data_IF_502321344012
#
_entry.id   IF_502321344012
#
_cell.length_a   1.000
_cell.length_b   1.000
_cell.length_c   1.000
_cell.angle_alpha   90.00
_cell.angle_beta   90.00
_cell.angle_gamma   90.00
#
_symmetry.space_group_name_H-M   'P 1'
#
loop_
_entity.id
_entity.type
_entity.pdbx_description
1 polymer ?
#
# COMPACT_ATOMS: atom_id res chain seq x y z
N UNK A 1 -17.73 -64.81 -3.36
CA UNK A 1 -17.16 -65.87 -2.25
C UNK A 1 -16.06 -66.32 -3.61
N UNK A 2 -15.24 -66.06 -3.33
CA UNK A 2 -13.74 -65.69 -1.97
C UNK A 2 -13.15 -65.19 -2.60
N UNK A 3 -11.52 -64.11 -2.56
CA UNK A 3 -11.71 -63.51 -0.87
C UNK A 3 -9.90 -62.81 -1.09
N UNK A 4 -10.14 -61.69 -0.96
CA UNK A 4 -8.44 -61.24 -0.40
C UNK A 4 -7.28 -61.37 -0.55
N UNK A 5 -6.37 -60.00 -0.45
CA UNK A 5 -4.68 -60.09 -0.19
C UNK A 5 -4.07 -60.25 -1.07
N UNK A 6 -3.32 -58.79 -1.43
CA UNK A 6 -1.78 -58.60 -1.61
C UNK A 6 -1.80 -57.30 -1.77
N UNK A 7 -1.97 -56.18 -0.91
CA UNK A 7 -0.35 -55.86 -0.69
C UNK A 7 0.47 -54.59 -1.35
N UNK A 8 1.01 -53.77 -1.20
CA UNK A 8 1.82 -53.18 -1.55
C UNK A 8 2.19 -51.85 -2.63
N UNK A 9 2.19 -51.10 -2.14
CA UNK A 9 3.57 -50.24 -2.45
C UNK A 9 3.39 -49.94 -4.14
N UNK A 10 3.44 -48.12 -4.13
CA UNK A 10 4.18 -47.26 -4.90
C UNK A 10 4.43 -47.58 -6.27
N UNK A 11 3.41 -46.69 -7.36
CA UNK A 11 4.15 -46.62 -8.54
C UNK A 11 3.19 -45.16 -9.04
N UNK A 12 3.30 -43.77 -8.79
CA UNK A 12 3.16 -43.21 -9.25
C UNK A 12 3.74 -42.57 -11.06
N UNK A 13 3.19 -42.52 -11.74
CA UNK A 13 4.47 -42.93 -13.27
C UNK A 13 4.82 -41.31 -13.25
N UNK A 14 6.10 -41.00 -12.82
CA UNK A 14 6.94 -39.74 -13.57
C UNK A 14 6.09 -39.10 -14.65
N UNK A 15 4.98 -38.36 -14.68
CA UNK A 15 4.68 -37.23 -15.59
C UNK A 15 4.25 -36.17 -15.10
N UNK A 16 4.21 -35.60 -14.01
CA UNK A 16 4.49 -34.25 -13.29
C UNK A 16 6.01 -33.60 -13.97
N UNK A 17 5.64 -33.20 -15.51
CA UNK A 17 6.75 -32.64 -16.06
C UNK A 17 6.63 -31.18 -15.82
N UNK A 18 7.42 -30.50 -14.95
CA UNK A 18 7.84 -29.19 -14.92
C UNK A 18 7.37 -28.71 -15.83
N UNK A 19 6.35 -27.52 -15.42
CA UNK A 19 5.86 -26.48 -15.82
C UNK A 19 6.59 -25.63 -14.92
N UNK A 20 7.24 -24.66 -14.88
CA UNK A 20 7.53 -23.78 -14.19
C UNK A 20 6.55 -22.50 -14.08
N UNK A 21 5.72 -22.42 -12.92
CA UNK A 21 4.62 -21.36 -12.86
C UNK A 21 6.23 -20.38 -12.52
N UNK A 22 6.43 -19.53 -13.66
CA UNK A 22 6.98 -18.46 -13.40
C UNK A 22 5.86 -17.52 -13.23
N UNK A 23 5.92 -16.75 -11.53
CA UNK A 23 5.18 -15.92 -11.23
C UNK A 23 4.05 -15.69 -11.25
N UNK A 24 3.34 -16.07 -10.12
CA UNK A 24 2.32 -15.40 -9.53
C UNK A 24 1.58 -13.67 -10.08
N UNK A 25 1.19 -13.40 -10.81
CA UNK A 25 0.80 -12.25 -11.46
C UNK A 25 0.02 -11.85 -10.50
N UNK A 26 -0.22 -10.26 -9.52
CA UNK A 26 -0.63 -9.33 -8.82
C UNK A 26 -0.80 -9.68 -7.26
N UNK A 27 0.47 -10.17 -6.78
CA UNK A 27 0.72 -9.52 -5.22
C UNK A 27 1.95 -8.45 -4.99
N UNK A 28 2.22 -8.09 -6.15
CA UNK A 28 3.05 -7.06 -5.78
C UNK A 28 2.95 -5.53 -5.89
N UNK A 29 1.57 -5.30 -6.35
CA UNK A 29 1.28 -3.97 -6.24
C UNK A 29 0.41 -3.35 -5.24
N UNK A 30 0.30 -3.77 -4.19
CA UNK A 30 -0.24 -3.12 -3.07
C UNK A 30 0.99 -2.93 -2.08
N UNK A 31 2.12 -3.33 -2.01
CA UNK A 31 3.08 -2.74 -1.24
C UNK A 31 3.78 -1.27 -1.61
N UNK A 32 3.85 -1.80 -3.03
CA UNK A 32 4.69 -0.31 -3.49
C UNK A 32 3.96 1.36 -3.50
N UNK A 33 2.87 1.23 -3.88
CA UNK A 33 1.72 2.38 -3.03
C UNK A 33 2.09 2.87 -1.81
N UNK A 34 2.60 2.38 -0.96
CA UNK A 34 2.68 2.70 0.33
C UNK A 34 3.48 4.24 1.09
N UNK A 35 2.72 4.64 1.62
CA UNK A 35 3.56 6.24 2.14
C UNK A 35 4.73 5.63 2.61
N UNK A 36 5.67 6.09 2.95
CA UNK A 36 7.45 5.44 3.70
C UNK A 36 7.16 6.73 4.83
N UNK A 37 7.77 6.10 5.54
CA UNK A 37 8.27 7.11 6.75
C UNK A 37 9.20 8.24 6.96
N UNK A 38 9.88 7.63 5.84
CA UNK A 38 10.96 9.00 5.24
C UNK A 38 9.78 10.43 4.45
N UNK A 39 8.89 9.76 3.48
CA UNK A 39 8.01 10.64 2.63
C UNK A 39 7.27 11.66 3.86
N UNK A 40 6.56 10.96 4.67
CA UNK A 40 6.22 11.76 5.62
C UNK A 40 6.97 13.01 6.49
N UNK A 41 8.19 12.65 6.93
CA UNK A 41 8.88 13.65 7.23
C UNK A 41 9.45 14.73 6.02
N UNK A 42 9.26 14.56 4.85
CA UNK A 42 9.41 15.35 3.78
C UNK A 42 8.58 16.25 3.89
N UNK A 43 7.24 15.55 3.68
CA UNK A 43 6.04 16.23 3.31
C UNK A 43 5.69 17.37 4.77
N UNK A 44 5.95 16.29 5.70
CA UNK A 44 5.83 17.42 7.18
C UNK A 44 6.35 18.75 6.95
N UNK A 45 8.03 18.84 6.46
CA UNK A 45 8.93 19.97 6.58
C UNK A 45 8.48 20.64 5.07
N UNK A 46 7.58 20.09 3.88
CA UNK A 46 7.42 20.97 3.13
C UNK A 46 6.36 21.90 3.36
N UNK A 47 5.05 21.19 3.89
CA UNK A 47 4.14 22.00 4.47
C UNK A 47 4.55 23.03 5.39
N UNK A 48 5.51 22.52 6.20
CA UNK A 48 5.60 23.44 7.58
C UNK A 48 6.65 24.71 7.14
N UNK A 49 6.83 24.93 6.08
CA UNK A 49 7.73 25.62 5.12
C UNK A 49 6.30 26.46 3.80
N UNK A 50 5.49 25.69 3.40
CA UNK A 50 4.76 26.23 2.13
C UNK A 50 3.61 26.60 3.16
N UNK A 51 2.66 26.19 4.14
CA UNK A 51 1.62 26.94 4.42
C UNK A 51 1.73 27.18 6.12
N UNK A 52 2.42 25.99 7.20
CA UNK A 52 2.21 26.74 8.27
C UNK A 52 3.17 26.02 9.22
N UNK A 53 4.22 26.94 10.12
CA UNK A 53 5.51 25.90 10.78
C UNK A 53 4.79 25.28 11.62
N UNK A 54 3.49 25.18 12.11
CA UNK A 54 2.32 24.32 12.83
C UNK A 54 1.65 23.20 12.19
N UNK A 55 1.62 23.50 11.19
CA UNK A 55 1.36 21.35 9.89
C UNK A 55 1.91 20.60 10.35
N UNK A 56 0.93 19.31 11.03
CA UNK A 56 1.76 18.03 10.89
C UNK A 56 1.25 17.30 9.86
N UNK A 57 2.12 16.37 9.21
CA UNK A 57 1.32 15.25 8.76
C UNK A 57 1.72 14.25 9.43
N UNK A 58 0.16 13.20 9.66
CA UNK A 58 -0.12 11.82 10.24
C UNK A 58 -0.69 10.67 9.16
N UNK A 59 0.76 10.01 8.38
CA UNK A 59 -0.02 8.77 7.81
C UNK A 59 -1.03 7.86 8.29
N UNK A 60 -1.74 6.99 8.31
CA UNK A 60 -3.15 6.16 8.68
C UNK A 60 -2.84 5.02 8.08
N UNK A 61 -2.60 4.67 9.91
CA UNK A 61 -1.66 3.27 10.38
C UNK A 61 -2.59 2.11 9.66
N UNK A 62 -4.02 2.12 8.70
CA UNK A 62 -4.76 1.15 8.35
C UNK A 62 -4.63 1.48 6.41
N UNK A 63 -4.24 2.79 5.62
CA UNK A 63 -4.36 3.11 4.77
C UNK A 63 -3.26 3.74 3.97
N UNK A 64 -2.33 3.09 3.21
CA UNK A 64 -0.83 3.20 3.24
C UNK A 64 -0.74 4.04 2.21
N UNK A 65 -1.93 4.41 1.47
CA UNK A 65 -1.83 5.52 0.30
C UNK A 65 -1.89 6.80 0.58
N UNK A 66 -2.40 7.28 1.78
CA UNK A 66 -2.33 8.77 2.03
C UNK A 66 -2.03 9.34 3.18
N UNK A 67 -1.57 10.31 3.57
CA UNK A 67 -1.47 10.95 4.98
C UNK A 67 -2.18 12.01 5.15
N UNK A 68 -2.85 12.28 6.46
CA UNK A 68 -3.61 13.66 6.75
C UNK A 68 -3.02 14.73 7.64
N UNK A 69 -3.06 15.65 6.90
CA UNK A 69 -2.95 16.67 7.45
C UNK A 69 -3.44 17.74 8.45
N UNK A 70 -3.06 18.50 9.36
CA UNK A 70 -3.31 18.67 10.89
C UNK A 70 -2.49 20.38 10.93
N UNK A 71 -3.78 21.35 11.36
CA UNK A 71 -2.86 22.44 11.94
C UNK A 71 -3.45 22.62 13.33
N UNK A 72 -2.61 22.24 14.34
CA UNK A 72 -2.97 21.54 15.98
C UNK A 72 -3.84 20.59 15.96
N UNK A 73 -5.05 21.08 16.00
CA UNK A 73 -6.44 19.94 16.38
C UNK A 73 -7.26 20.30 15.18
N UNK A 74 -6.91 20.40 14.28
CA UNK A 74 -7.79 21.17 13.22
C UNK A 74 -7.65 20.43 11.84
N UNK A 75 -8.34 19.37 10.94
CA UNK A 75 -8.19 18.60 9.68
C UNK A 75 -7.85 19.62 8.58
N UNK A 76 -6.93 19.99 7.88
CA UNK A 76 -6.36 20.64 6.91
C UNK A 76 -7.18 20.10 5.85
N UNK A 77 -6.81 18.69 5.86
CA UNK A 77 -6.49 17.72 3.77
C UNK A 77 -6.41 16.40 4.12
N UNK A 78 -6.30 15.90 3.05
CA UNK A 78 -5.54 14.97 2.70
C UNK A 78 -4.28 14.74 2.11
N UNK A 79 -3.45 13.80 1.69
CA UNK A 79 -2.10 14.01 0.79
C UNK A 79 -2.33 12.38 0.34
N UNK A 80 -2.66 12.36 -0.96
CA UNK A 80 -2.85 11.34 -1.63
C UNK A 80 -1.38 10.51 -2.60
N UNK A 81 -1.05 10.18 -2.65
CA UNK A 81 -0.10 9.57 -3.16
C UNK A 81 0.03 8.94 -4.62
N UNK A 82 0.95 8.89 -5.42
CA UNK A 82 0.72 8.64 -7.05
C UNK A 82 1.85 8.32 -7.07
N UNK A 83 1.90 7.11 -7.97
CA UNK A 83 3.07 6.25 -8.42
C UNK A 83 2.66 5.84 -9.73
N UNK A 84 2.00 6.37 -10.37
CA UNK A 84 1.56 6.15 -11.96
C UNK A 84 2.89 6.17 -12.72
N UNK A 85 2.88 5.60 -14.03
CA UNK A 85 4.38 5.51 -14.53
C UNK A 85 5.75 5.80 -13.75
N UNK A 86 6.16 5.13 -12.75
CA UNK A 86 7.58 5.48 -11.86
C UNK A 86 7.74 6.83 -11.85
N UNK A 87 6.67 8.25 -11.29
CA UNK A 87 6.76 9.39 -10.91
C UNK A 87 6.54 9.54 -9.89
N UNK A 88 6.94 9.68 -8.53
CA UNK A 88 5.83 9.56 -7.55
C UNK A 88 5.42 10.86 -7.44
N UNK A 89 4.01 11.37 -7.56
CA UNK A 89 4.14 12.97 -7.34
C UNK A 89 2.91 12.53 -5.97
N UNK A 90 2.50 13.52 -5.65
CA UNK A 90 1.72 13.75 -4.31
C UNK A 90 0.90 14.84 -4.24
N UNK A 91 -0.63 14.36 -4.44
CA UNK A 91 -1.67 15.29 -4.21
C UNK A 91 -2.50 15.80 -3.34
N UNK A 92 -1.62 17.02 -2.64
CA UNK A 92 -2.80 17.65 -2.11
C UNK A 92 -4.29 17.77 -1.84
N UNK A 93 -5.79 17.18 -0.98
CA UNK A 93 -6.68 17.86 -1.33
C UNK A 93 -7.02 18.50 0.11
N UNK A 94 -7.59 20.21 -0.15
CA UNK A 94 -8.29 20.48 0.88
C UNK A 94 -9.05 21.01 0.81
N UNK A 95 -10.54 20.72 1.23
CA UNK A 95 -11.93 21.57 1.05
C UNK A 95 -12.01 22.75 2.08
N UNK A 96 -12.11 23.59 1.53
CA UNK A 96 -12.67 24.80 2.36
C UNK A 96 -14.27 24.85 2.36
N UNK A 97 -14.93 24.91 3.57
CA UNK A 97 -16.62 25.17 3.74
C UNK A 97 -16.46 26.32 4.03
N UNK A 98 -18.13 26.48 3.68
CA UNK A 98 -18.43 28.30 4.22
C UNK A 98 -18.60 28.06 5.89
N UNK A 99 -18.80 27.19 6.12
CA UNK A 99 -18.37 27.49 7.46
C UNK A 99 -17.12 27.96 8.65
N UNK A 100 -15.95 27.59 7.69
CA UNK A 100 -14.63 27.72 7.70
C UNK A 100 -14.13 29.28 7.40
N UNK A 101 -14.83 29.85 6.85
CA UNK A 101 -14.65 31.40 5.79
C UNK A 101 -14.52 32.41 7.01
#
# INVERSE_FOLDING_TARGET
MLDSRKSGHTFWPLYFRLCPMSKAPQLESLTERMVKPDEIKKLDAYFKRVINPQAVVKARPRKNDSAEVYLGEEFLGVVYVDDEDGDRSYNFSMAILDVDL
#
